data_IF_130923589095
#
_entry.id   IF_130923589095
#
_cell.length_a   1.000
_cell.length_b   1.000
_cell.length_c   1.000
_cell.angle_alpha   90.00
_cell.angle_beta   90.00
_cell.angle_gamma   90.00
#
_symmetry.space_group_name_H-M   'P 1'
#
loop_
_entity.id
_entity.type
_entity.pdbx_description
1 polymer ?
#
# COMPACT_ATOMS: atom_id res chain seq x y z
N UNK A 1 -12.93 17.01 -1.73
CA UNK A 1 -12.04 17.32 -1.61
C UNK A 1 -11.72 17.96 -2.92
N UNK A 2 -10.30 19.04 -3.50
CA UNK A 2 -10.18 19.19 -4.73
C UNK A 2 -8.72 18.54 -4.67
N UNK A 3 -7.86 17.58 -5.58
CA UNK A 3 -6.88 17.41 -5.52
C UNK A 3 -5.96 17.58 -6.68
N UNK A 4 -4.66 18.27 -7.10
CA UNK A 4 -3.94 18.63 -8.03
C UNK A 4 -2.91 16.92 -8.06
N UNK A 5 -2.82 16.22 -9.39
CA UNK A 5 -1.77 15.65 -9.74
C UNK A 5 -0.78 15.92 -10.63
N UNK A 6 0.26 15.91 -10.09
CA UNK A 6 1.42 16.42 -10.83
C UNK A 6 1.90 15.14 -11.81
N UNK A 7 1.76 14.67 -13.09
CA UNK A 7 2.15 13.65 -13.56
C UNK A 7 0.51 13.04 -14.34
N UNK A 8 0.72 12.97 -15.81
CA UNK A 8 -0.39 12.25 -16.03
C UNK A 8 -0.35 11.18 -16.59
N UNK A 9 0.93 10.42 -16.24
CA UNK A 9 1.32 9.04 -16.78
C UNK A 9 0.43 8.19 -16.12
N UNK A 10 0.27 6.65 -16.70
CA UNK A 10 -0.19 5.27 -15.73
C UNK A 10 -1.08 5.78 -14.38
N UNK A 11 -0.32 6.16 -13.28
CA UNK A 11 -0.56 6.19 -11.93
C UNK A 11 -1.43 7.09 -11.77
N UNK A 12 -0.65 8.43 -12.20
CA UNK A 12 -1.80 9.35 -12.44
C UNK A 12 -2.96 9.50 -13.16
N UNK A 13 -3.27 9.06 -13.72
CA UNK A 13 -4.23 8.67 -14.96
C UNK A 13 -5.77 7.92 -13.54
N UNK A 14 -4.73 6.69 -13.22
CA UNK A 14 -5.72 5.50 -12.48
C UNK A 14 -6.25 6.58 -10.99
N UNK A 15 -4.97 7.27 -10.42
CA UNK A 15 -5.53 7.87 -9.51
C UNK A 15 -6.41 8.87 -9.47
N UNK A 16 -6.62 9.58 -10.91
CA UNK A 16 -7.66 10.69 -10.56
C UNK A 16 -9.11 9.55 -11.63
N UNK A 17 -8.80 8.95 -12.12
CA UNK A 17 -10.76 8.17 -12.09
C UNK A 17 -10.97 7.26 -10.72
N UNK A 18 -9.67 7.24 -10.10
CA UNK A 18 -10.67 6.50 -8.53
C UNK A 18 -11.12 7.84 -7.67
N UNK A 19 -10.47 8.71 -7.97
CA UNK A 19 -11.01 10.31 -7.08
C UNK A 19 -12.48 10.60 -7.54
N UNK A 20 -12.31 10.55 -8.89
CA UNK A 20 -13.57 10.97 -9.53
C UNK A 20 -14.73 10.13 -9.41
N UNK A 21 -14.29 8.73 -9.26
CA UNK A 21 -15.77 7.99 -8.85
C UNK A 21 -15.79 8.17 -7.33
N UNK A 22 -14.91 8.76 -6.56
CA UNK A 22 -15.27 9.13 -4.88
C UNK A 22 -15.72 10.48 -5.08
N UNK A 23 -16.04 11.01 -6.02
CA UNK A 23 -16.33 12.89 -6.07
C UNK A 23 -15.77 13.61 -5.28
N UNK A 24 -14.09 13.22 -5.75
CA UNK A 24 -13.32 14.83 -5.79
C UNK A 24 -13.10 15.57 -6.85
N UNK A 25 -12.89 16.30 -7.16
CA UNK A 25 -12.70 17.29 -8.03
C UNK A 25 -10.72 17.80 -8.07
N UNK A 26 -10.83 16.89 -9.59
CA UNK A 26 -9.20 16.57 -10.04
C UNK A 26 -9.06 17.34 -10.82
N UNK A 27 -7.25 18.27 -10.68
CA UNK A 27 -7.01 18.80 -11.64
C UNK A 27 -5.15 17.99 -11.87
N UNK A 28 -5.06 17.67 -13.27
CA UNK A 28 -3.81 17.24 -13.88
C UNK A 28 -2.81 18.12 -14.09
N UNK A 29 -1.46 17.78 -14.13
CA UNK A 29 -0.40 18.92 -14.70
C UNK A 29 0.65 18.01 -15.45
N UNK A 30 0.25 18.15 -16.14
CA UNK A 30 1.70 16.94 -17.13
C UNK A 30 2.29 18.12 -18.41
N UNK A 31 3.68 17.48 -18.54
CA UNK A 31 4.22 18.14 -19.47
C UNK A 31 4.02 18.23 -20.87
N UNK A 32 3.79 16.57 -20.81
CA UNK A 32 3.68 15.68 -22.74
C UNK A 32 2.73 15.95 -23.44
N UNK A 33 2.44 17.22 -24.11
CA UNK A 33 1.40 17.78 -24.75
C UNK A 33 0.01 16.65 -25.24
N UNK A 34 0.91 15.50 -25.68
CA UNK A 34 -0.15 14.48 -26.39
C UNK A 34 -1.20 13.69 -25.55
N UNK A 35 -0.19 13.78 -24.50
CA UNK A 35 -0.94 13.24 -23.51
C UNK A 35 -1.97 13.65 -22.21
N UNK A 36 -1.63 15.56 -22.35
CA UNK A 36 -2.51 16.08 -22.18
C UNK A 36 -3.96 15.96 -22.98
N UNK A 37 -3.98 16.06 -23.86
CA UNK A 37 -5.26 15.91 -25.09
C UNK A 37 -5.81 14.52 -24.63
N UNK A 38 -5.32 13.35 -24.59
CA UNK A 38 -5.50 12.35 -24.54
C UNK A 38 -6.36 12.12 -23.08
N UNK A 39 -5.85 12.76 -22.31
CA UNK A 39 -6.25 12.47 -20.07
C UNK A 39 -7.51 13.48 -20.20
N UNK A 40 -7.75 14.68 -21.15
CA UNK A 40 -8.47 15.54 -21.34
C UNK A 40 -10.01 15.21 -21.81
N UNK A 41 -9.55 14.23 -23.34
CA UNK A 41 -10.51 13.57 -23.82
C UNK A 41 -11.30 12.60 -22.82
N UNK A 42 -10.72 11.71 -22.27
CA UNK A 42 -10.87 10.82 -21.97
C UNK A 42 -11.24 10.69 -19.93
N UNK A 43 -11.01 12.05 -19.25
CA UNK A 43 -11.34 11.96 -18.17
C UNK A 43 -12.41 13.20 -17.42
N UNK A 44 -12.71 14.18 -18.81
CA UNK A 44 -13.59 15.58 -18.54
C UNK A 44 -12.71 16.30 -17.48
N UNK A 45 -11.74 16.30 -17.30
CA UNK A 45 -11.30 16.94 -16.07
C UNK A 45 -10.44 18.21 -16.49
N UNK A 46 -10.23 19.27 -15.98
CA UNK A 46 -9.20 20.19 -16.30
C UNK A 46 -7.69 19.78 -16.23
N UNK A 47 -7.44 19.51 -17.30
CA UNK A 47 -5.29 19.16 -17.38
C UNK A 47 -4.33 20.63 -17.88
N UNK A 48 -3.47 20.65 -17.24
CA UNK A 48 -2.76 21.83 -17.43
C UNK A 48 -1.69 21.14 -18.16
N UNK A 49 -1.39 22.01 -19.16
CA UNK A 49 -0.04 21.28 -19.72
C UNK A 49 1.20 22.34 -19.81
N UNK A 50 1.69 21.27 -18.55
CA UNK A 50 3.16 22.50 -18.58
C UNK A 50 4.06 21.32 -17.04
N UNK A 51 4.85 22.00 -16.42
CA UNK A 51 5.67 20.97 -16.11
C UNK A 51 5.10 21.74 -14.11
N UNK A 52 5.49 20.91 -13.69
CA UNK A 52 4.65 20.52 -12.02
C UNK A 52 5.68 21.03 -11.26
N UNK A 53 6.77 21.48 -11.76
CA UNK A 53 8.24 22.14 -10.78
C UNK A 53 8.08 23.98 -11.05
N UNK A 54 6.89 24.22 -12.69
CA UNK A 54 7.04 25.99 -12.74
C UNK A 54 6.05 26.27 -11.91
N UNK A 55 6.41 27.50 -11.48
CA UNK A 55 5.23 28.39 -10.44
C UNK A 55 4.04 28.53 -10.97
N UNK A 56 4.65 29.17 -12.76
CA UNK A 56 3.63 29.68 -13.38
C UNK A 56 2.27 28.32 -13.72
N UNK A 57 2.80 26.93 -13.82
CA UNK A 57 2.49 26.09 -14.22
C UNK A 57 0.98 25.69 -13.41
N UNK A 58 2.21 25.87 -11.79
CA UNK A 58 1.02 25.68 -10.53
C UNK A 58 -0.02 26.86 -10.27
N UNK A 59 0.30 27.73 -10.85
CA UNK A 59 -1.00 29.19 -10.51
C UNK A 59 -1.91 29.03 -11.67
N UNK A 60 -1.73 28.57 -12.66
CA UNK A 60 -2.67 28.01 -13.65
C UNK A 60 -3.71 26.79 -13.50
N UNK A 61 -3.21 26.41 -12.57
CA UNK A 61 -3.84 24.60 -12.48
C UNK A 61 -4.30 25.03 -11.07
N UNK A 62 -4.54 26.44 -10.07
CA UNK A 62 -5.15 26.76 -9.24
C UNK A 62 -4.36 25.77 -8.02
N UNK A 63 -3.30 25.36 -7.54
CA UNK A 63 -2.67 24.68 -6.65
C UNK A 63 -3.23 25.29 -5.37
N UNK A 64 -3.58 26.59 -5.18
CA UNK A 64 -3.77 27.37 -4.10
C UNK A 64 -5.15 26.91 -3.27
N UNK A 65 -6.00 26.29 -4.36
CA UNK A 65 -6.96 25.91 -4.23
C UNK A 65 -7.50 24.83 -3.83
N UNK A 66 -6.21 23.83 -3.71
CA UNK A 66 -6.32 22.26 -3.78
C UNK A 66 -6.35 21.89 -2.00
N UNK A 67 -7.12 20.92 -1.26
CA UNK A 67 -6.82 20.05 -0.57
C UNK A 67 -5.88 19.50 -0.27
N UNK A 68 -4.95 19.11 -1.31
CA UNK A 68 -3.92 17.57 -1.34
C UNK A 68 -3.60 17.78 -3.02
N UNK A 69 -2.25 17.99 -2.99
CA UNK A 69 -1.38 18.13 -3.95
C UNK A 69 -0.83 16.18 -4.05
N UNK A 70 -0.60 16.03 -5.21
CA UNK A 70 0.05 14.55 -5.20
C UNK A 70 0.76 14.81 -6.10
N UNK A 71 2.57 14.09 -5.96
CA UNK A 71 3.00 13.97 -7.22
C UNK A 71 3.48 12.61 -7.34
N UNK A 72 3.63 12.34 -8.97
CA UNK A 72 3.37 10.77 -9.18
C UNK A 72 4.01 11.19 -10.52
N UNK A 73 4.91 12.07 -10.98
CA UNK A 73 6.17 11.91 -12.37
C UNK A 73 7.00 10.90 -11.65
N UNK A 74 7.52 10.85 -13.53
CA UNK A 74 8.35 9.28 -13.41
C UNK A 74 9.98 9.71 -12.69
N UNK A 75 10.34 11.09 -12.19
CA UNK A 75 11.27 11.73 -11.32
C UNK A 75 11.19 12.07 -9.60
N UNK A 76 11.35 11.14 -8.86
CA UNK A 76 11.77 11.63 -7.20
C UNK A 76 12.26 12.82 -7.16
N UNK A 77 12.89 13.13 -7.91
CA UNK A 77 13.84 14.94 -7.47
C UNK A 77 12.62 15.74 -7.90
N UNK A 78 11.81 15.52 -8.96
CA UNK A 78 10.83 16.41 -9.37
C UNK A 78 9.61 16.34 -8.48
N UNK A 79 8.88 15.18 -8.30
CA UNK A 79 8.23 14.82 -7.11
C UNK A 79 8.40 15.66 -5.76
N UNK A 80 9.65 15.46 -5.09
CA UNK A 80 10.04 15.99 -3.98
C UNK A 80 9.68 17.76 -4.33
N UNK A 81 10.68 18.26 -5.23
CA UNK A 81 9.88 19.88 -5.64
C UNK A 81 8.82 20.37 -5.63
N UNK A 82 7.77 19.77 -6.76
CA UNK A 82 6.49 19.91 -6.88
C UNK A 82 5.80 19.92 -5.33
N UNK A 83 6.72 19.02 -4.70
CA UNK A 83 5.42 18.74 -3.34
C UNK A 83 5.91 20.16 -2.56
N UNK A 84 7.10 20.81 -2.29
CA UNK A 84 7.64 21.98 -1.59
C UNK A 84 7.00 22.97 -2.22
N UNK A 85 7.54 23.30 -3.34
CA UNK A 85 6.58 24.53 -3.85
C UNK A 85 4.82 24.52 -3.60
N UNK A 86 4.15 23.19 -3.94
CA UNK A 86 2.68 23.07 -3.32
C UNK A 86 2.80 23.89 -1.75
N UNK A 87 3.36 22.99 -1.00
CA UNK A 87 3.31 23.96 0.63
C UNK A 87 3.78 24.63 0.92
N UNK A 88 5.18 25.21 0.33
CA UNK A 88 5.40 26.70 0.82
C UNK A 88 4.85 27.61 0.32
N UNK A 89 4.92 27.46 -1.27
CA UNK A 89 4.41 28.44 -2.27
C UNK A 89 2.67 28.99 -1.86
N UNK A 90 2.36 27.44 -2.05
CA UNK A 90 0.77 27.57 -3.02
C UNK A 90 -0.03 27.60 -1.47
N UNK A 91 0.42 27.28 -0.26
CA UNK A 91 -0.08 26.41 1.20
C UNK A 91 -0.91 25.24 1.32
N UNK A 92 -0.49 24.48 0.37
CA UNK A 92 -1.51 23.06 0.19
C UNK A 92 -1.03 22.20 1.66
N UNK A 93 -2.24 22.09 2.47
CA UNK A 93 -1.77 21.43 3.75
C UNK A 93 -1.50 20.05 3.60
N UNK A 94 -2.16 19.39 2.60
CA UNK A 94 -1.38 17.87 2.15
C UNK A 94 -1.08 17.32 0.88
N UNK A 95 0.92 17.33 1.44
CA UNK A 95 1.11 16.57 -0.02
C UNK A 95 1.95 15.09 -0.02
N UNK A 96 1.14 14.80 -1.28
CA UNK A 96 1.70 12.89 -1.64
C UNK A 96 3.06 13.13 -2.29
N UNK A 97 3.91 12.14 -2.29
CA UNK A 97 4.83 12.39 -3.49
C UNK A 97 5.03 10.59 -4.06
N UNK A 98 5.23 10.05 -4.82
CA UNK A 98 5.76 8.27 -5.36
C UNK A 98 7.16 8.65 -5.11
N UNK A 99 7.55 7.65 -4.66
CA UNK A 99 9.13 7.49 -4.75
C UNK A 99 8.99 6.24 -5.46
N UNK A 100 9.91 6.32 -5.87
CA UNK A 100 10.40 5.21 -7.24
C UNK A 100 11.75 4.31 -7.15
N UNK A 101 12.25 5.15 -6.37
CA UNK A 101 14.12 4.46 -5.63
C UNK A 101 13.34 4.22 -3.89
N UNK A 102 13.51 3.19 -3.18
CA UNK A 102 12.97 2.79 -2.06
C UNK A 102 13.91 3.68 -0.89
N UNK A 103 15.30 3.80 -1.41
CA UNK A 103 16.04 4.64 -0.58
C UNK A 103 15.82 6.21 -0.56
N UNK A 104 14.87 6.65 -1.46
CA UNK A 104 14.21 8.00 -1.56
C UNK A 104 13.33 8.47 -1.18
N UNK A 105 12.73 7.28 -0.24
CA UNK A 105 11.19 7.57 1.13
C UNK A 105 11.11 8.04 2.01
N UNK A 106 12.89 7.90 3.21
CA UNK A 106 12.98 8.51 3.84
C UNK A 106 13.97 10.15 4.17
N UNK A 107 14.46 10.13 2.66
CA UNK A 107 14.48 11.52 2.23
C UNK A 107 13.61 12.31 1.74
N UNK A 108 12.54 12.06 1.06
CA UNK A 108 11.60 13.03 0.94
C UNK A 108 10.76 13.32 1.47
N UNK A 109 10.42 12.65 2.77
CA UNK A 109 9.67 12.85 4.14
C UNK A 109 10.30 13.27 4.90
N UNK A 110 11.70 13.57 4.86
CA UNK A 110 12.32 14.60 6.10
C UNK A 110 12.51 15.74 4.99
N UNK A 111 12.58 15.74 4.02
CA UNK A 111 12.57 16.98 3.25
C UNK A 111 11.15 17.70 3.15
N UNK A 112 10.12 17.40 4.03
CA UNK A 112 8.79 17.87 4.03
C UNK A 112 7.41 17.16 3.20
N UNK A 113 7.82 16.27 2.39
CA UNK A 113 6.59 15.70 1.77
C UNK A 113 6.02 14.87 3.05
N UNK A 114 4.50 14.95 2.85
CA UNK A 114 3.82 14.63 4.37
C UNK A 114 3.68 13.31 3.93
N UNK A 115 3.55 12.80 2.78
CA UNK A 115 3.70 11.16 2.39
C UNK A 115 4.10 11.00 1.66
N UNK A 116 5.35 9.83 2.04
CA UNK A 116 5.76 9.39 0.78
C UNK A 116 5.40 7.53 0.35
N UNK A 117 5.04 7.53 -0.88
CA UNK A 117 4.17 6.13 -1.35
C UNK A 117 5.92 5.69 -1.84
N UNK A 118 6.13 4.34 -1.43
CA UNK A 118 7.21 3.83 -3.03
C UNK A 118 7.02 2.74 -3.08
N UNK A 119 6.07 2.79 -4.60
CA UNK A 119 5.01 1.45 -5.36
C UNK A 119 6.25 0.57 -5.54
N UNK A 120 7.39 0.60 -6.31
CA UNK A 120 8.76 0.04 -6.50
C UNK A 120 8.89 -1.38 -5.15
N UNK A 121 8.87 -0.71 -4.02
CA UNK A 121 8.92 -1.91 -3.21
C UNK A 121 8.09 -2.21 -2.19
N UNK A 122 6.66 -2.03 -2.23
CA UNK A 122 5.53 -2.50 -2.45
C UNK A 122 5.38 -3.32 -3.83
N UNK A 123 5.17 -3.16 -4.77
CA UNK A 123 5.38 -4.30 -5.74
C UNK A 123 6.53 -5.59 -5.83
N UNK A 124 7.42 -5.16 -4.97
CA UNK A 124 8.45 -6.44 -4.84
C UNK A 124 8.24 -7.22 -3.77
N UNK A 125 7.72 -6.37 -2.85
CA UNK A 125 7.56 -7.14 -1.48
C UNK A 125 6.77 -8.10 -1.87
N UNK A 126 4.99 -7.61 -2.65
CA UNK A 126 4.55 -8.40 -3.43
C UNK A 126 4.70 -10.12 -3.87
N UNK A 127 5.64 -9.52 -5.17
CA UNK A 127 5.98 -10.47 -5.84
C UNK A 127 7.19 -11.56 -5.46
N UNK A 128 8.02 -11.20 -4.28
CA UNK A 128 8.49 -11.83 -3.85
C UNK A 128 7.88 -13.41 -2.84
N UNK A 129 6.81 -12.58 -1.89
CA UNK A 129 5.90 -13.36 -1.10
C UNK A 129 4.83 -14.20 -2.41
N UNK A 130 4.44 -13.80 -3.76
CA UNK A 130 3.88 -14.65 -4.99
C UNK A 130 4.79 -15.85 -5.05
N UNK A 131 6.54 -15.70 -5.01
CA UNK A 131 7.50 -16.66 -5.32
C UNK A 131 7.92 -17.65 -4.31
N UNK A 132 7.82 -16.95 -3.24
CA UNK A 132 8.12 -17.46 -2.02
C UNK A 132 6.60 -18.91 -1.77
N UNK A 133 7.14 -20.54 -1.87
CA UNK A 133 6.23 -21.47 -1.31
C UNK A 133 6.20 -21.94 -0.09
N UNK A 134 6.49 -20.83 0.77
CA UNK A 134 6.65 -20.88 2.44
C UNK A 134 5.74 -21.09 2.84
N UNK A 135 5.09 -22.01 3.89
CA UNK A 135 4.52 -22.54 4.83
C UNK A 135 3.74 -20.84 5.52
N UNK A 136 4.76 -19.86 5.80
CA UNK A 136 4.42 -19.10 6.28
C UNK A 136 4.06 -17.91 5.20
N UNK A 137 3.46 -16.62 5.01
CA UNK A 137 3.77 -15.25 4.87
C UNK A 137 3.42 -14.63 5.50
N UNK A 138 4.25 -13.40 5.84
CA UNK A 138 3.85 -11.98 6.33
C UNK A 138 3.45 -11.08 5.48
N UNK A 139 1.97 -10.86 5.98
CA UNK A 139 1.46 -9.83 5.01
C UNK A 139 1.32 -8.73 5.61
N UNK A 140 1.37 -8.17 6.45
CA UNK A 140 1.29 -7.20 7.01
C UNK A 140 2.53 -6.64 8.52
N UNK A 141 3.13 -5.60 8.76
CA UNK A 141 3.98 -5.39 9.45
C UNK A 141 3.12 -4.52 10.29
N UNK A 142 2.69 -4.10 11.69
CA UNK A 142 2.29 -3.28 12.80
C UNK A 142 2.71 -2.63 13.61
N UNK A 143 2.35 -1.38 14.14
CA UNK A 143 3.13 -0.79 15.33
C UNK A 143 4.64 -0.52 15.02
N UNK A 144 5.39 -0.21 14.14
CA UNK A 144 6.82 -0.05 13.60
C UNK A 144 7.64 -1.60 13.60
N UNK A 145 7.03 -2.99 13.82
CA UNK A 145 7.82 -3.94 13.64
C UNK A 145 7.17 -4.35 14.82
N UNK A 146 6.62 -4.39 15.93
CA UNK A 146 6.17 -4.69 17.12
C UNK A 146 5.20 -5.89 16.92
N UNK A 147 4.34 -5.78 16.25
CA UNK A 147 3.59 -7.03 15.52
C UNK A 147 3.49 -7.59 14.15
N UNK A 148 3.12 -8.22 13.56
CA UNK A 148 3.05 -9.01 12.03
C UNK A 148 1.46 -9.73 12.27
N UNK A 149 0.85 -9.35 10.41
CA UNK A 149 -0.12 -10.19 10.68
C UNK A 149 0.78 -11.42 9.19
N UNK A 150 0.40 -12.40 9.87
CA UNK A 150 0.74 -13.62 8.79
C UNK A 150 -0.14 -14.44 8.37
N UNK A 151 -0.38 -15.24 7.27
CA UNK A 151 -0.80 -16.39 6.58
C UNK A 151 0.29 -17.69 6.80
N UNK A 152 -0.85 -18.51 7.16
CA UNK A 152 0.08 -20.38 7.42
C UNK A 152 -0.93 -21.10 6.77
N UNK A 153 -0.04 -21.53 5.58
CA UNK A 153 -0.86 -23.05 4.89
C UNK A 153 -0.30 -24.09 5.60
N UNK A 154 -1.45 -24.50 6.49
CA UNK A 154 -1.17 -26.03 6.63
C UNK A 154 -0.65 -26.77 6.20
N UNK A 155 0.50 -27.88 5.99
CA UNK A 155 0.40 -28.81 5.51
C UNK A 155 0.36 -29.92 5.25
N UNK A 156 -0.04 -31.04 4.47
CA UNK A 156 -0.64 -32.24 4.76
C UNK A 156 -0.70 -33.03 5.79
N UNK A 157 0.74 -33.12 6.22
CA UNK A 157 1.28 -33.24 7.36
C UNK A 157 0.88 -32.76 9.01
N UNK A 158 -0.04 -31.71 9.08
CA UNK A 158 -0.16 -31.06 10.12
C UNK A 158 -0.50 -31.68 11.78
N UNK A 159 0.28 -31.68 12.53
CA UNK A 159 0.58 -32.75 13.61
C UNK A 159 -1.07 -32.72 13.99
N UNK A 160 -1.81 -31.07 14.32
CA UNK A 160 -3.08 -30.89 14.82
C UNK A 160 -4.22 -31.14 13.67
N UNK A 161 -4.09 -31.99 12.50
CA UNK A 161 -5.35 -32.08 11.86
C UNK A 161 -6.21 -32.18 12.27
N UNK A 162 -7.73 -31.93 11.94
CA UNK A 162 -9.10 -32.24 12.67
C UNK A 162 -9.32 -31.94 14.39
N UNK A 163 -7.83 -31.43 15.11
CA UNK A 163 -8.21 -30.70 16.49
C UNK A 163 -9.14 -29.76 16.33
N UNK A 164 -9.62 -29.62 17.33
CA UNK A 164 -10.04 -27.95 17.88
C UNK A 164 -9.28 -27.08 18.25
N UNK A 165 -9.41 -25.65 18.01
CA UNK A 165 -8.44 -25.13 18.05
C UNK A 165 -8.39 -24.91 19.58
N UNK A 166 -9.32 -25.04 20.63
CA UNK A 166 -9.13 -24.91 21.94
C UNK A 166 -8.03 -25.81 22.68
N UNK A 167 -7.74 -27.35 21.82
CA UNK A 167 -7.37 -27.92 22.11
C UNK A 167 -5.74 -27.95 21.49
N UNK A 168 -5.49 -27.11 20.54
CA UNK A 168 -4.11 -26.75 20.31
C UNK A 168 -3.09 -25.58 20.98
N UNK A 169 -2.09 -26.27 21.19
CA UNK A 169 -1.52 -25.11 22.26
C UNK A 169 -1.03 -23.28 20.87
N UNK A 170 -1.39 -22.56 21.64
CA UNK A 170 -1.58 -21.41 20.64
C UNK A 170 -1.09 -20.07 21.62
N UNK A 171 0.34 -19.55 21.77
CA UNK A 171 1.29 -18.58 22.25
C UNK A 171 0.16 -17.41 22.98
N UNK A 172 0.62 -16.81 23.85
CA UNK A 172 -0.67 -16.13 24.35
C UNK A 172 -0.83 -14.79 23.65
N UNK A 173 0.70 -14.09 23.26
CA UNK A 173 0.21 -13.41 21.89
C UNK A 173 0.17 -13.55 20.38
N UNK A 174 -1.10 -14.17 20.57
CA UNK A 174 -1.43 -14.77 18.82
C UNK A 174 -2.86 -14.69 19.42
N UNK A 175 -3.25 -14.22 18.06
CA UNK A 175 -4.63 -14.23 18.14
C UNK A 175 -5.06 -14.90 16.07
N UNK A 176 -5.72 -15.88 16.69
CA UNK A 176 -6.40 -16.56 14.68
C UNK A 176 -7.68 -15.85 14.59
N UNK A 177 -7.46 -14.70 13.35
CA UNK A 177 -8.05 -14.17 12.98
C UNK A 177 -9.62 -14.35 11.86
N UNK A 178 -8.62 -16.00 10.83
CA UNK A 178 -9.30 -16.02 10.32
C UNK A 178 -9.01 -16.91 9.42
N UNK A 179 -9.74 -18.41 9.15
CA UNK A 179 -9.11 -19.80 8.13
C UNK A 179 -10.67 -19.38 6.95
N UNK A 180 -9.42 -19.71 5.38
CA UNK A 180 -9.99 -19.89 4.31
C UNK A 180 -9.52 -21.56 3.99
N UNK A 181 -10.80 -21.86 3.64
CA UNK A 181 -10.46 -23.29 3.63
C UNK A 181 -11.49 -23.34 1.71
N UNK A 182 -10.43 -23.76 0.92
CA UNK A 182 -10.94 -23.60 -0.11
C UNK A 182 -11.63 -22.33 -0.78
N UNK A 183 -12.76 -22.22 -1.01
CA UNK A 183 -13.28 -21.21 -1.17
C UNK A 183 -14.29 -20.12 0.10
N UNK A 184 -14.38 -21.15 1.01
CA UNK A 184 -15.08 -21.19 2.70
C UNK A 184 -13.92 -20.00 3.53
N UNK A 185 -14.63 -19.00 3.87
CA UNK A 185 -14.10 -17.74 4.41
C UNK A 185 -14.33 -18.09 6.47
N UNK A 186 -14.44 -18.72 7.03
CA UNK A 186 -14.33 -18.99 8.24
C UNK A 186 -14.02 -18.58 9.12
N UNK A 187 -14.75 -17.71 10.12
CA UNK A 187 -14.38 -17.23 11.46
C UNK A 187 -14.20 -17.94 12.81
N UNK A 188 -13.12 -18.25 12.96
CA UNK A 188 -12.81 -19.40 13.78
C UNK A 188 -12.79 -19.01 15.63
N UNK A 189 -13.29 -19.85 15.86
CA UNK A 189 -13.94 -20.13 17.44
C UNK A 189 -12.69 -21.10 17.58
N UNK A 190 -13.41 -21.28 19.32
CA UNK A 190 -12.36 -22.53 20.14
C UNK A 190 -13.06 -23.78 19.74
N UNK A 191 -14.12 -24.50 19.45
CA UNK A 191 -14.29 -25.35 18.40
C UNK A 191 -14.22 -25.43 17.03
N UNK A 192 -13.63 -24.97 16.46
CA UNK A 192 -13.28 -25.18 15.21
C UNK A 192 -12.32 -25.71 14.83
N UNK A 193 -12.34 -27.05 14.11
CA UNK A 193 -11.34 -27.54 13.56
C UNK A 193 -10.43 -27.38 12.44
N UNK A 194 -9.03 -27.41 12.99
CA UNK A 194 -8.02 -27.20 11.53
C UNK A 194 -7.89 -28.47 10.91
N UNK A 195 -7.44 -28.15 9.14
CA UNK A 195 -7.56 -29.40 8.34
C UNK A 195 -6.35 -28.86 7.61
N UNK A 196 -5.51 -30.02 7.25
CA UNK A 196 -4.72 -29.80 6.45
C UNK A 196 -5.25 -28.79 5.14
N UNK A 197 -4.20 -27.88 4.75
CA UNK A 197 -4.63 -27.19 3.53
C UNK A 197 -5.39 -25.77 3.89
N UNK A 198 -5.45 -25.93 4.91
CA UNK A 198 -6.32 -24.74 5.68
C UNK A 198 -5.44 -23.30 5.63
N UNK A 199 -5.59 -22.26 4.62
CA UNK A 199 -5.12 -20.80 5.24
C UNK A 199 -5.20 -20.51 6.51
N UNK A 200 -4.34 -20.05 6.91
CA UNK A 200 -4.86 -19.29 8.53
C UNK A 200 -4.15 -17.72 8.82
N UNK A 201 -4.95 -16.82 8.36
CA UNK A 201 -4.48 -15.48 9.34
C UNK A 201 -4.91 -15.56 10.28
N UNK A 202 -3.44 -15.30 10.86
CA UNK A 202 -2.99 -15.00 12.62
C UNK A 202 -2.30 -13.75 12.52
N UNK A 203 -2.76 -12.93 13.65
CA UNK A 203 -1.68 -11.52 14.27
C UNK A 203 -1.03 -12.47 15.53
N UNK A 204 0.45 -11.83 14.97
CA UNK A 204 1.43 -12.60 16.38
C UNK A 204 1.91 -10.93 16.72
N UNK A 205 2.30 -10.98 18.00
CA UNK A 205 3.87 -10.13 18.41
C UNK A 205 5.15 -10.93 17.16
N UNK A 206 5.89 -10.34 17.20
CA UNK A 206 6.81 -10.72 16.31
C UNK A 206 8.19 -11.92 16.91
N UNK A 207 8.20 -11.46 17.98
CA UNK A 207 8.77 -12.65 18.71
C UNK A 207 8.18 -13.66 19.57
N UNK A 208 6.63 -13.83 18.63
CA UNK A 208 5.76 -15.21 19.11
C UNK A 208 5.58 -15.82 17.76
N UNK A 209 5.98 -15.13 16.76
CA UNK A 209 5.05 -16.31 15.41
C UNK A 209 6.21 -17.45 15.50
N UNK A 210 7.54 -17.79 15.89
CA UNK A 210 8.33 -18.75 15.74
C UNK A 210 7.89 -19.62 17.23
N UNK A 211 7.38 -19.25 17.91
CA UNK A 211 6.94 -19.82 18.92
C UNK A 211 6.16 -20.96 18.43
N UNK A 212 4.73 -20.29 18.04
CA UNK A 212 3.86 -20.71 17.14
C UNK A 212 4.07 -21.69 16.43
N UNK A 213 5.00 -21.82 15.65
CA UNK A 213 5.59 -22.36 14.36
C UNK A 213 6.12 -23.57 15.23
N UNK A 214 7.11 -23.56 16.44
CA UNK A 214 7.54 -24.79 17.20
C UNK A 214 5.96 -25.40 17.02
N UNK A 215 5.71 -25.00 18.13
CA UNK A 215 4.82 -25.05 18.69
C UNK A 215 3.50 -26.80 18.01
N UNK A 216 3.48 -26.23 16.64
CA UNK A 216 2.67 -26.76 15.00
C UNK A 216 3.89 -27.19 14.32
N UNK A 217 4.64 -27.60 14.50
CA UNK A 217 5.68 -28.44 13.58
C UNK A 217 5.97 -27.98 12.73
N UNK A 218 5.63 -26.66 12.48
CA UNK A 218 5.89 -26.27 11.01
C UNK A 218 7.01 -25.18 10.77
N UNK A 219 8.06 -25.53 11.88
CA UNK A 219 9.47 -24.92 11.40
C UNK A 219 10.40 -25.69 10.77
N UNK A 220 10.92 -25.14 9.34
CA UNK A 220 11.51 -26.04 8.45
C UNK A 220 12.71 -26.16 8.74
N UNK A 221 12.64 -27.79 8.73
CA UNK A 221 14.31 -28.53 8.53
C UNK A 221 15.32 -27.64 7.84
#
# INVERSE_FOLDING_TARGET
>A
MKVCIAGGGKVGMYLAQSLLAHRHKVTIIEPQEMLCRSLADSLDIPVICGDAISFDTMRTADVASCDAFVAVTGADENNLVACQIAKREFGVNRTVARASNPKNRELLHTLGVDTVVCGTDNLSHILEREIETDTIRQLLSLGGGTASLNEILLPESFIYAGKAIMDIPIPGDTILVSITRDTEFIIPHGNTTLLPWDRILCLTQDDTLHLLMDAWGLSGK
#
